data_IF_729093113967
#
_entry.id   IF_729093113967
#
_cell.length_a   1.000
_cell.length_b   1.000
_cell.length_c   1.000
_cell.angle_alpha   90.00
_cell.angle_beta   90.00
_cell.angle_gamma   90.00
#
_symmetry.space_group_name_H-M   'P 1'
#
loop_
_entity.id
_entity.type
_entity.pdbx_description
1 polymer ?
#
# COMPACT_ATOMS: atom_id res chain seq x y z
N UNK A 1 12.82 -13.93 3.07
CA UNK A 1 12.60 -13.83 1.80
C UNK A 1 11.78 -12.45 2.29
N UNK A 2 11.81 -11.44 1.14
CA UNK A 2 10.65 -9.93 1.97
C UNK A 2 9.90 -9.94 0.57
N UNK A 3 8.80 -10.57 1.58
CA UNK A 3 7.43 -10.43 0.17
C UNK A 3 6.94 -8.86 -0.03
N UNK A 4 6.80 -8.59 -1.55
CA UNK A 4 6.63 -7.05 -1.70
C UNK A 4 5.75 -6.78 -2.23
N UNK A 5 4.94 -6.02 -2.02
CA UNK A 5 3.51 -5.39 -1.59
C UNK A 5 3.88 -4.37 -2.14
N UNK A 6 3.62 -3.92 -3.76
CA UNK A 6 3.50 -2.75 -4.05
C UNK A 6 1.91 -1.95 -4.32
N UNK A 7 2.43 -0.97 -4.90
CA UNK A 7 0.95 0.10 -4.13
C UNK A 7 1.23 1.24 -5.20
N UNK A 8 0.48 1.26 -6.12
CA UNK A 8 0.39 2.36 -7.13
C UNK A 8 -0.25 3.74 -6.52
N UNK A 9 -0.47 4.52 -6.88
CA UNK A 9 -1.61 5.77 -6.48
C UNK A 9 -1.48 6.28 -8.02
N UNK A 10 -2.87 6.78 -8.12
CA UNK A 10 -3.07 7.84 -9.04
C UNK A 10 -4.45 8.98 -8.51
N UNK A 11 -3.92 10.20 -9.04
CA UNK A 11 -4.70 11.32 -8.84
C UNK A 11 -3.92 11.95 -7.32
N UNK A 12 -2.87 11.52 -6.59
CA UNK A 12 -2.36 12.21 -5.66
C UNK A 12 -0.89 12.81 -6.08
N UNK A 13 -0.33 13.42 -5.47
CA UNK A 13 1.00 14.37 -5.66
C UNK A 13 1.97 13.39 -4.70
N UNK A 14 2.98 13.51 -5.43
CA UNK A 14 4.37 13.21 -5.23
C UNK A 14 4.80 13.57 -3.32
N UNK A 15 4.77 14.86 -2.67
CA UNK A 15 4.30 15.12 -1.51
C UNK A 15 3.69 14.37 -0.73
N UNK A 16 1.96 14.20 -0.90
CA UNK A 16 1.40 13.72 -0.49
C UNK A 16 2.29 11.84 -0.18
N UNK A 17 2.72 11.50 -0.96
CA UNK A 17 3.26 9.99 -1.26
C UNK A 17 4.41 9.91 -0.11
N UNK A 18 5.27 10.96 -0.03
CA UNK A 18 6.30 11.25 0.88
C UNK A 18 5.64 11.20 2.25
N UNK A 19 4.77 11.60 2.15
CA UNK A 19 3.96 11.77 3.80
C UNK A 19 3.46 10.24 3.74
N UNK A 20 2.57 9.86 3.06
CA UNK A 20 2.54 8.12 3.64
C UNK A 20 3.79 7.42 3.62
N UNK A 21 4.52 7.49 2.94
CA UNK A 21 5.81 6.67 3.26
C UNK A 21 6.54 6.95 4.39
N UNK A 22 6.84 8.23 4.96
CA UNK A 22 7.04 8.10 6.43
C UNK A 22 6.13 7.66 7.43
N UNK A 23 4.76 7.57 7.04
CA UNK A 23 3.85 7.11 7.96
C UNK A 23 4.44 5.51 8.10
N UNK A 24 4.13 5.17 6.94
CA UNK A 24 4.60 3.32 6.72
C UNK A 24 5.93 3.24 7.14
N UNK A 25 7.11 3.71 7.17
CA UNK A 25 8.24 3.60 7.81
C UNK A 25 8.35 3.58 9.60
N UNK A 26 7.08 3.61 10.15
CA UNK A 26 7.38 3.86 11.57
C UNK A 26 6.56 2.34 11.75
N UNK A 27 5.55 1.49 11.08
CA UNK A 27 5.49 -0.01 11.08
C UNK A 27 6.65 -0.82 11.18
N UNK A 28 6.76 -1.49 12.50
CA UNK A 28 7.59 -2.44 12.73
C UNK A 28 7.44 -3.53 11.59
N UNK A 29 8.53 -4.13 11.00
CA UNK A 29 9.27 -4.97 10.10
C UNK A 29 8.61 -4.79 8.92
N UNK A 30 8.65 -3.52 8.43
CA UNK A 30 8.55 -3.49 6.95
C UNK A 30 9.56 -2.26 6.14
N UNK A 31 9.97 -2.79 5.43
CA UNK A 31 10.71 -1.72 4.82
C UNK A 31 10.13 -0.75 3.42
N UNK A 32 9.83 0.41 3.20
CA UNK A 32 9.12 0.81 2.30
C UNK A 32 10.35 2.11 1.66
N UNK A 33 9.70 1.66 -0.21
CA UNK A 33 10.38 2.03 -1.02
C UNK A 33 9.89 2.91 -2.12
N UNK A 34 9.66 3.93 -2.16
CA UNK A 34 9.32 5.24 -3.32
C UNK A 34 9.67 4.60 -4.84
N UNK A 35 9.33 4.07 -5.73
CA UNK A 35 9.48 3.29 -6.99
C UNK A 35 8.95 4.37 -8.10
N UNK A 36 9.29 3.91 -9.67
CA UNK A 36 8.89 4.24 -10.72
C UNK A 36 7.52 3.50 -10.86
N UNK A 37 6.60 4.33 -10.99
CA UNK A 37 5.23 3.51 -11.29
C UNK A 37 5.20 3.06 -12.76
N UNK A 38 4.12 1.93 -13.08
CA UNK A 38 3.88 1.17 -14.11
C UNK A 38 3.57 2.39 -14.96
N UNK A 39 2.48 3.04 -14.27
CA UNK A 39 1.18 3.76 -15.30
C UNK A 39 2.63 4.84 -15.18
N UNK A 40 2.52 5.70 -17.05
CA UNK A 40 2.96 7.25 -16.42
C UNK A 40 2.23 8.16 -16.20
N UNK A 41 1.18 7.75 -15.54
CA UNK A 41 0.15 9.03 -15.22
C UNK A 41 0.24 8.86 -13.56
N UNK A 42 0.47 7.86 -12.72
CA UNK A 42 1.12 7.53 -11.64
C UNK A 42 2.20 8.93 -11.20
N UNK A 43 2.28 9.31 -9.92
CA UNK A 43 3.18 10.10 -9.94
C UNK A 43 4.70 9.38 -8.97
N UNK A 44 4.18 8.46 -7.97
CA UNK A 44 5.17 7.08 -7.79
C UNK A 44 4.37 6.08 -7.33
N UNK A 45 4.88 4.56 -7.42
CA UNK A 45 4.57 3.62 -6.78
C UNK A 45 5.19 3.49 -5.67
N UNK A 46 4.14 2.60 -4.22
CA UNK A 46 4.92 2.67 -2.93
C UNK A 46 5.24 1.06 -2.78
N UNK A 47 6.67 0.99 -2.70
CA UNK A 47 6.97 -0.66 -2.55
C UNK A 47 6.75 -1.00 -0.65
N UNK A 48 6.03 -1.90 -0.30
CA UNK A 48 6.12 -2.41 1.04
C UNK A 48 6.81 -4.16 1.05
N UNK A 49 8.25 -3.68 1.29
CA UNK A 49 8.46 -5.31 1.65
C UNK A 49 8.30 -5.49 3.05
N UNK A 50 7.21 -6.79 3.50
CA UNK A 50 7.02 -7.30 4.57
C UNK A 50 8.35 -8.27 5.26
N UNK A 51 8.96 -8.30 6.47
CA UNK A 51 9.71 -9.05 6.75
C UNK A 51 9.45 -10.02 8.12
N UNK A 52 8.60 -10.58 7.75
CA UNK A 52 8.06 -12.06 8.90
C UNK A 52 7.63 -12.92 8.49
N UNK A 53 8.10 -14.24 9.68
CA UNK A 53 7.70 -14.96 9.82
C UNK A 53 5.79 -15.32 10.01
N UNK A 54 5.20 -15.75 9.20
CA UNK A 54 3.76 -15.95 8.68
C UNK A 54 3.02 -15.55 9.72
N UNK A 55 2.79 -16.16 10.89
CA UNK A 55 2.11 -15.36 12.34
C UNK A 55 2.06 -14.31 12.71
N UNK A 56 2.82 -13.02 12.53
CA UNK A 56 3.35 -11.44 12.25
C UNK A 56 2.88 -11.07 11.64
N UNK A 57 2.78 -11.60 10.14
CA UNK A 57 2.57 -11.26 8.59
C UNK A 57 0.85 -10.37 8.91
N UNK A 58 0.18 -10.90 9.40
CA UNK A 58 -1.30 -10.63 9.98
C UNK A 58 -1.40 -9.01 10.71
N UNK A 59 -0.62 -9.17 11.80
CA UNK A 59 -0.52 -7.77 12.49
C UNK A 59 -0.10 -6.87 11.73
N UNK A 60 0.87 -6.88 10.80
CA UNK A 60 1.72 -5.95 9.96
C UNK A 60 0.67 -5.64 8.57
N UNK A 61 -0.03 -6.54 8.24
CA UNK A 61 -0.85 -6.18 7.03
C UNK A 61 -2.05 -5.01 7.75
N UNK A 62 -2.45 -5.69 8.40
CA UNK A 62 -3.53 -5.06 9.73
C UNK A 62 -3.07 -3.19 9.62
N UNK A 63 -2.06 -3.17 10.46
CA UNK A 63 -1.15 -2.12 9.97
C UNK A 63 -1.28 -1.28 8.82
N UNK A 64 -0.57 -1.77 7.77
CA UNK A 64 -0.46 -1.21 6.05
C UNK A 64 -2.20 -0.46 6.48
N UNK A 65 -3.07 -1.51 6.05
CA UNK A 65 -4.27 -1.52 5.73
C UNK A 65 -4.74 -0.14 6.62
N UNK A 66 -4.27 0.07 8.20
CA UNK A 66 -4.86 1.41 8.67
C UNK A 66 -3.87 2.56 8.42
N UNK A 67 -2.96 2.61 7.97
CA UNK A 67 -2.05 3.54 7.46
C UNK A 67 -2.87 3.88 6.05
N UNK A 68 -3.33 3.10 5.07
CA UNK A 68 -3.52 3.35 4.06
C UNK A 68 -5.05 3.98 4.24
N UNK A 69 -5.92 3.29 4.85
CA UNK A 69 -7.21 3.93 5.17
C UNK A 69 -6.89 5.15 5.79
N UNK A 70 -6.22 5.71 6.53
CA UNK A 70 -5.91 7.07 7.45
C UNK A 70 -5.90 8.19 6.35
N UNK A 71 -4.79 7.18 5.31
CA UNK A 71 -4.07 8.65 4.66
C UNK A 71 -5.45 8.63 3.39
N UNK A 72 -6.18 7.60 2.88
CA UNK A 72 -7.29 8.02 2.04
C UNK A 72 -8.46 9.13 2.41
N UNK A 73 -8.76 9.19 3.94
CA UNK A 73 -10.01 9.52 4.45
C UNK A 73 -9.43 10.76 5.40
N UNK A 74 -8.17 11.44 5.31
CA UNK A 74 -7.80 12.49 5.78
C UNK A 74 -7.68 13.59 4.59
N UNK A 75 -9.01 14.46 5.46
CA UNK A 75 -9.73 15.44 4.36
C UNK A 75 -8.68 16.71 4.21
N UNK A 76 -7.25 16.69 4.67
CA UNK A 76 -6.01 17.65 3.95
C UNK A 76 -5.93 17.62 2.59
N UNK A 77 -6.09 16.41 2.00
CA UNK A 77 -5.85 16.34 0.91
C UNK A 77 -6.75 16.79 -0.31
N UNK A 78 -7.10 17.91 -1.02
CA UNK A 78 -7.93 18.13 -1.29
C UNK A 78 -8.35 18.14 -3.02
N UNK A 79 -8.42 16.42 -2.99
CA UNK A 79 -8.88 15.98 -3.94
C UNK A 79 -9.61 14.88 -3.29
N UNK A 80 -10.98 15.28 -3.53
CA UNK A 80 -11.96 13.93 -3.66
C UNK A 80 -12.04 12.58 -4.91
N UNK A 81 -11.01 12.43 -5.18
CA UNK A 81 -10.45 11.63 -5.82
C UNK A 81 -9.17 10.93 -5.91
N UNK A 82 -8.48 10.63 -4.99
CA UNK A 82 -7.68 9.70 -4.87
C UNK A 82 -7.72 8.32 -5.02
N UNK A 83 -8.00 7.70 -5.93
CA UNK A 83 -7.29 6.33 -6.17
C UNK A 83 -5.91 5.49 -6.12
N UNK A 84 -6.00 4.36 -5.18
CA UNK A 84 -5.17 3.55 -4.85
C UNK A 84 -5.54 2.47 -5.76
N UNK A 85 -4.58 2.00 -6.26
CA UNK A 85 -4.23 0.90 -6.90
C UNK A 85 -3.15 -0.10 -6.21
N UNK A 86 -4.45 -1.14 -5.83
CA UNK A 86 -3.01 -2.52 -4.94
C UNK A 86 -2.08 -3.21 -6.27
N UNK A 87 -1.18 -3.11 -6.26
CA UNK A 87 -0.80 -4.20 -7.47
C UNK A 87 0.19 -5.41 -6.99
N UNK A 88 -0.69 -6.63 -7.18
CA UNK A 88 -0.22 -7.98 -7.10
C UNK A 88 1.27 -8.22 -7.18
N UNK A 89 1.74 -9.09 -6.85
CA UNK A 89 3.26 -9.32 -7.84
C UNK A 89 2.98 -10.26 -9.25
N UNK A 90 2.10 -10.44 -10.16
CA UNK A 90 1.55 -10.77 -10.65
C UNK A 90 1.72 -9.39 -11.66
N UNK A 91 1.03 -8.31 -11.33
CA UNK A 91 0.94 -6.94 -12.05
C UNK A 91 -0.48 -6.79 -12.09
N UNK A 92 -1.02 -7.51 -11.36
CA UNK A 92 -2.84 -7.17 -11.48
C UNK A 92 -3.15 -6.08 -11.08
N UNK A 93 -3.80 -4.87 -11.09
CA UNK A 93 -4.10 -3.93 -10.48
C UNK A 93 -5.83 -4.08 -9.88
N UNK A 94 -5.89 -3.81 -8.35
CA UNK A 94 -6.82 -4.19 -7.88
C UNK A 94 -7.70 -2.44 -7.19
N UNK A 95 -8.41 -1.90 -7.66
CA UNK A 95 -8.83 -0.63 -7.16
C UNK A 95 -9.45 -0.31 -5.50
N UNK A 96 -8.66 0.29 -4.79
CA UNK A 96 -8.94 0.81 -3.79
C UNK A 96 -9.71 1.37 -3.26
N UNK A 97 -10.68 2.10 -4.25
CA UNK A 97 -11.79 3.24 -4.06
C UNK A 97 -11.98 3.06 -2.54
N UNK A 98 -12.25 4.20 -1.56
CA UNK A 98 -12.45 3.89 -0.32
C UNK A 98 -12.62 2.71 0.11
N UNK A 99 -12.15 1.35 0.53
CA UNK A 99 -12.63 0.37 0.64
C UNK A 99 -12.42 0.63 2.66
N UNK A 100 -12.94 -0.16 3.36
CA UNK A 100 -12.74 -0.60 4.98
C UNK A 100 -11.50 -1.05 4.90
N UNK A 101 -11.21 -1.20 5.68
CA UNK A 101 -10.19 -1.50 6.62
C UNK A 101 -9.48 -2.78 6.29
N UNK A 102 -10.90 -4.11 6.72
CA UNK A 102 -10.97 -5.17 6.46
C UNK A 102 -11.03 -5.66 5.09
N UNK A 103 -11.43 -4.91 4.24
CA UNK A 103 -10.94 -5.01 2.70
C UNK A 103 -10.00 -5.18 2.14
N UNK A 104 -9.09 -3.67 2.65
CA UNK A 104 -7.55 -3.23 2.33
C UNK A 104 -7.28 -4.43 2.99
N UNK A 105 -7.12 -5.06 3.89
CA UNK A 105 -6.17 -5.79 4.87
C UNK A 105 -6.58 -7.33 4.25
N UNK A 106 -7.98 -7.85 3.46
CA UNK A 106 -7.82 -9.00 2.54
C UNK A 106 -6.76 -8.88 1.97
N UNK A 107 -7.29 -7.95 0.90
CA UNK A 107 -5.90 -7.62 -0.57
C UNK A 107 -4.72 -7.94 0.16
N UNK A 108 -4.29 -7.37 0.87
CA UNK A 108 -2.71 -7.28 1.13
C UNK A 108 -2.62 -8.61 1.18
N UNK A 109 -3.04 -9.07 2.19
CA UNK A 109 -2.94 -10.64 3.05
C UNK A 109 -2.67 -11.80 1.77
N UNK A 110 -4.09 -11.34 1.11
CA UNK A 110 -4.00 -12.25 0.02
C UNK A 110 -2.70 -11.69 -1.07
N UNK A 111 -2.60 -10.96 -1.42
CA UNK A 111 -0.94 -10.53 -2.12
C UNK A 111 0.27 -11.37 -1.88
N UNK A 112 0.22 -11.36 -0.26
CA UNK A 112 1.58 -11.78 0.27
C UNK A 112 1.28 -13.34 0.24
N UNK A 113 0.01 -13.66 0.44
CA UNK A 113 -0.14 -15.56 0.52
C UNK A 113 0.11 -16.17 -0.91
N UNK A 114 0.03 -15.37 -1.92
CA UNK A 114 0.03 -15.29 -3.65
C UNK A 114 1.87 -15.67 -3.55
N UNK A 115 2.23 -14.35 -3.42
CA UNK A 115 3.89 -14.47 -3.49
C UNK A 115 4.99 -15.37 -2.70
N UNK A 116 4.06 -15.97 -1.78
CA UNK A 116 4.99 -16.65 -0.91
C UNK A 116 4.49 -18.18 -1.15
N UNK A 117 3.44 -18.41 -1.77
CA UNK A 117 3.23 -19.94 -2.31
C UNK A 117 4.24 -20.60 -3.26
#
# INVERSE_FOLDING_TARGET
>A
MLTTVSIEFVGDTEQHLKVLEHELKHIHNIAVDLVKPRDRSAPVLVAIGIDEDREKAVEVTQSIAQTLYNFLHDGTSASDNKKIYLVTAEGDRVDIEPLPVSEINSIITAAYEDETA
#
